data_IF_855498570794
#
_entry.id   IF_855498570794
#
_cell.length_a   1.000
_cell.length_b   1.000
_cell.length_c   1.000
_cell.angle_alpha   90.00
_cell.angle_beta   90.00
_cell.angle_gamma   90.00
#
_symmetry.space_group_name_H-M   'P 1'
#
loop_
_entity.id
_entity.type
_entity.pdbx_description
1 polymer ?
#
# COMPACT_ATOMS: atom_id res chain seq x y z
N UNK A 1 -2.87 16.94 -0.21
CA UNK A 1 -2.82 15.49 -0.29
C UNK A 1 -3.85 14.88 -1.35
N UNK A 2 -3.75 14.06 -1.76
CA UNK A 2 -4.23 13.12 -2.66
C UNK A 2 -3.77 11.45 -2.32
N UNK A 3 -5.04 10.70 -2.34
CA UNK A 3 -5.46 9.03 -1.60
C UNK A 3 -5.78 8.90 -3.04
N UNK A 4 -5.73 7.33 -3.07
CA UNK A 4 -6.10 6.42 -3.91
C UNK A 4 -6.24 4.96 -3.22
N UNK A 5 -7.41 4.17 -4.10
CA UNK A 5 -8.14 2.86 -2.95
C UNK A 5 -8.49 2.09 -4.11
N UNK A 6 -7.29 2.42 -5.04
CA UNK A 6 -7.30 1.68 -6.41
C UNK A 6 -7.47 1.82 -7.82
N UNK A 7 -7.17 1.51 -8.82
CA UNK A 7 -8.18 1.43 -10.23
C UNK A 7 -9.04 -0.08 -10.73
N UNK A 8 -10.05 0.18 -11.40
CA UNK A 8 -10.44 -1.19 -11.79
C UNK A 8 -12.04 -0.75 -12.44
N UNK A 9 -12.76 -2.26 -12.49
CA UNK A 9 -13.82 -1.90 -13.43
C UNK A 9 -14.79 -2.45 -12.16
N UNK A 10 -15.34 -1.38 -11.40
CA UNK A 10 -16.37 -1.58 -10.25
C UNK A 10 -17.10 -0.84 -11.80
N UNK A 11 -18.19 -1.56 -12.00
CA UNK A 11 -19.16 -1.46 -12.71
C UNK A 11 -20.61 -0.92 -11.64
N UNK A 12 -21.21 0.34 -11.73
CA UNK A 12 -21.96 1.03 -10.55
C UNK A 12 -23.17 0.08 -10.70
N UNK A 13 -23.32 -0.75 -11.61
CA UNK A 13 -24.83 -1.68 -11.37
C UNK A 13 -24.05 -2.95 -10.33
N UNK A 14 -22.72 -2.75 -9.94
CA UNK A 14 -21.87 -4.14 -9.35
C UNK A 14 -22.52 -3.46 -7.69
N UNK A 15 -21.88 -2.20 -8.15
CA UNK A 15 -22.56 -1.09 -6.55
C UNK A 15 -23.26 -1.05 -5.81
N UNK A 16 -23.53 -1.88 -4.34
CA UNK A 16 -24.82 -1.27 -3.78
C UNK A 16 -24.51 -0.21 -3.11
N UNK A 17 -25.76 0.44 -2.63
CA UNK A 17 -25.30 2.04 -2.17
C UNK A 17 -25.25 1.73 -0.64
N UNK A 18 -25.09 0.70 -0.07
CA UNK A 18 -24.19 0.56 1.32
C UNK A 18 -22.75 0.39 0.98
N UNK A 19 -22.78 -0.60 0.11
CA UNK A 19 -21.00 -0.52 -0.91
C UNK A 19 -20.14 0.65 -0.25
N UNK A 20 -20.88 1.46 -1.42
CA UNK A 20 -20.70 2.89 -1.93
C UNK A 20 -20.38 3.85 -1.07
N UNK A 21 -21.12 3.98 -0.15
CA UNK A 21 -21.28 4.72 1.25
C UNK A 21 -19.95 4.32 2.34
N UNK A 22 -19.88 2.83 2.22
CA UNK A 22 -18.96 2.35 2.98
C UNK A 22 -17.56 3.05 2.73
N UNK A 23 -17.28 2.62 1.10
CA UNK A 23 -16.07 3.36 0.38
C UNK A 23 -15.83 4.55 0.48
N UNK A 24 -16.61 5.67 0.31
CA UNK A 24 -17.11 7.00 0.46
C UNK A 24 -16.72 7.29 2.05
N UNK A 25 -17.15 7.12 2.96
CA UNK A 25 -16.90 7.39 4.39
C UNK A 25 -15.46 6.65 4.68
N UNK A 26 -14.82 5.82 4.18
CA UNK A 26 -13.68 5.17 4.70
C UNK A 26 -12.67 6.40 3.96
N UNK A 27 -13.18 6.73 2.58
CA UNK A 27 -12.12 7.46 1.71
C UNK A 27 -11.73 8.61 2.59
N UNK A 28 -13.25 8.86 2.96
CA UNK A 28 -13.33 10.39 3.87
C UNK A 28 -12.85 10.58 5.08
N UNK A 29 -12.54 9.75 5.71
CA UNK A 29 -11.91 9.27 6.91
C UNK A 29 -10.37 9.43 6.96
N UNK A 30 -9.59 8.43 5.70
CA UNK A 30 -8.61 8.66 5.41
C UNK A 30 -7.88 9.98 4.59
N UNK A 31 -8.51 10.79 4.53
CA UNK A 31 -8.11 12.13 3.86
C UNK A 31 -8.63 12.81 5.17
N UNK A 32 -9.57 13.21 6.19
CA UNK A 32 -9.19 14.12 7.69
C UNK A 32 -8.43 13.49 8.03
N UNK A 33 -7.88 12.31 8.62
CA UNK A 33 -6.30 12.26 8.94
C UNK A 33 -5.23 12.80 8.60
N UNK A 34 -5.39 12.51 7.27
CA UNK A 34 -4.35 13.00 6.96
C UNK A 34 -3.77 14.74 6.81
N UNK A 35 -5.12 15.16 6.76
CA UNK A 35 -5.14 16.82 6.77
C UNK A 35 -5.16 17.07 7.72
N UNK A 36 -5.68 16.05 9.14
CA UNK A 36 -5.76 16.94 10.76
C UNK A 36 -4.03 16.87 10.84
N UNK A 37 -2.87 15.81 10.40
CA UNK A 37 -1.65 15.69 11.07
C UNK A 37 -0.88 17.03 9.63
N UNK A 38 -1.62 17.02 8.64
CA UNK A 38 -0.77 18.44 7.83
C UNK A 38 -1.08 19.47 8.44
N UNK A 39 -2.39 19.93 8.86
CA UNK A 39 -3.10 20.63 10.17
C UNK A 39 -2.11 21.48 11.43
N UNK A 40 -1.24 20.57 11.79
CA UNK A 40 -1.00 20.15 13.16
C UNK A 40 0.50 20.58 13.02
N UNK A 41 1.14 20.87 11.31
CA UNK A 41 1.95 20.94 11.09
C UNK A 41 3.16 19.68 11.38
N UNK A 42 2.56 18.33 11.24
CA UNK A 42 3.05 16.79 10.87
C UNK A 42 3.84 17.16 9.45
N UNK A 43 4.45 16.01 8.59
CA UNK A 43 5.27 16.21 7.51
C UNK A 43 4.54 15.43 6.74
N UNK A 44 4.80 15.38 5.34
CA UNK A 44 4.48 14.80 4.12
C UNK A 44 4.87 13.42 4.51
N UNK A 45 5.44 13.03 4.59
CA UNK A 45 5.88 11.47 5.57
C UNK A 45 5.08 10.99 5.86
N UNK A 46 5.49 11.82 7.16
CA UNK A 46 3.97 10.94 8.99
C UNK A 46 2.68 10.62 7.87
N UNK A 47 2.33 11.70 7.40
CA UNK A 47 0.86 12.28 6.55
C UNK A 47 0.68 10.73 5.39
N UNK A 48 1.73 10.26 4.58
CA UNK A 48 1.34 9.46 3.44
C UNK A 48 1.68 7.96 4.38
N UNK A 49 2.46 7.69 5.18
CA UNK A 49 2.51 6.87 5.52
C UNK A 49 1.13 6.13 7.19
N UNK A 50 0.88 7.47 7.69
CA UNK A 50 -0.34 7.41 8.45
C UNK A 50 -1.74 7.05 7.46
N UNK A 51 -2.24 7.47 6.60
CA UNK A 51 -2.95 7.17 5.42
C UNK A 51 -3.23 5.85 5.32
N UNK A 52 -2.34 5.43 4.51
CA UNK A 52 -1.82 4.42 3.70
C UNK A 52 -1.94 3.02 5.04
N UNK A 53 -1.46 3.27 6.06
CA UNK A 53 -2.02 2.48 7.38
C UNK A 53 -3.28 2.42 7.74
N UNK A 54 -4.42 3.41 7.20
CA UNK A 54 -5.16 2.84 7.40
C UNK A 54 -6.29 2.33 6.50
N UNK A 55 -5.80 2.32 4.92
CA UNK A 55 -6.03 1.60 3.85
C UNK A 55 -5.51 0.34 4.06
N UNK A 56 -4.44 0.03 4.84
CA UNK A 56 -3.98 -1.15 4.85
C UNK A 56 -4.72 -2.24 5.87
N UNK A 57 -5.29 -1.39 6.84
CA UNK A 57 -5.98 -1.51 7.92
C UNK A 57 -7.63 -2.17 7.47
N UNK A 58 -7.60 -1.71 6.50
CA UNK A 58 -9.17 -1.60 5.71
C UNK A 58 -9.49 -2.75 5.24
N UNK A 59 -10.73 -3.82 4.96
CA UNK A 59 -10.85 -4.80 4.12
C UNK A 59 -11.32 -5.16 2.91
N UNK A 60 -11.38 -3.11 2.40
CA UNK A 60 -11.85 -2.71 1.60
C UNK A 60 -11.23 -2.68 0.30
N UNK A 61 -9.70 -2.60 0.58
CA UNK A 61 -8.78 -2.57 -0.40
C UNK A 61 -7.71 -3.57 -0.53
N UNK A 62 -7.07 -3.21 -1.82
CA UNK A 62 -6.20 -4.69 -1.99
C UNK A 62 -4.77 -4.24 -1.67
N UNK A 63 -4.87 -3.97 0.16
CA UNK A 63 -3.19 -4.21 0.51
C UNK A 63 -3.48 -4.25 1.83
N UNK A 64 -2.20 -4.87 2.69
CA UNK A 64 -2.51 -5.36 4.27
C UNK A 64 -3.81 -6.76 4.17
N UNK A 65 -4.91 -5.87 5.01
CA UNK A 65 -5.68 -6.84 5.66
C UNK A 65 -6.63 -6.51 4.09
N UNK A 66 -7.28 -7.68 3.35
CA UNK A 66 -7.96 -7.49 2.23
C UNK A 66 -7.00 -8.08 0.98
N UNK A 67 -5.79 -7.99 0.89
CA UNK A 67 -4.68 -8.53 0.07
C UNK A 67 -5.55 -9.57 -0.73
N UNK A 68 -5.10 -9.53 -1.84
CA UNK A 68 -5.41 -10.73 -2.98
C UNK A 68 -4.30 -11.84 -2.74
N UNK A 69 -5.20 -13.31 -3.28
CA UNK A 69 -4.56 -14.57 -2.72
C UNK A 69 -3.58 -14.50 -4.12
N UNK A 70 -2.05 -15.00 -3.69
CA UNK A 70 -1.33 -16.06 -4.62
C UNK A 70 -2.21 -17.21 -5.41
N UNK A 71 -1.35 -18.02 -6.40
CA UNK A 71 -2.13 -18.90 -6.34
C UNK A 71 -2.18 -20.49 -6.01
N UNK A 72 -1.04 -20.43 -4.62
CA UNK A 72 -1.05 -21.37 -3.54
C UNK A 72 -1.70 -21.23 -2.34
N UNK A 73 -3.07 -19.97 -2.52
CA UNK A 73 -3.91 -19.42 -1.58
C UNK A 73 -2.94 -18.49 0.11
N UNK A 74 -1.98 -17.87 -0.20
CA UNK A 74 -1.20 -17.38 0.56
C UNK A 74 -1.38 -15.53 0.35
N UNK A 75 -1.00 -14.50 1.31
CA UNK A 75 -1.09 -13.60 1.00
C UNK A 75 0.12 -12.65 0.50
N UNK A 76 0.94 -12.10 -0.07
CA UNK A 76 2.18 -11.50 0.15
C UNK A 76 2.13 -10.23 -0.44
N UNK A 77 2.79 -9.43 0.51
CA UNK A 77 2.35 -7.60 0.24
C UNK A 77 3.48 -7.05 -0.38
N UNK A 78 3.48 -5.88 -0.83
CA UNK A 78 4.41 -4.96 -1.31
C UNK A 78 3.84 -3.50 -1.43
N UNK A 79 5.19 -2.71 -0.45
CA UNK A 79 5.01 -1.45 -0.22
C UNK A 79 6.69 -0.79 -0.66
N UNK A 80 6.45 0.62 -0.92
CA UNK A 80 7.46 1.59 -0.72
C UNK A 80 6.52 2.83 -0.20
N UNK A 81 7.76 3.91 -0.14
CA UNK A 81 7.95 5.26 0.62
C UNK A 81 8.89 5.97 -0.11
N UNK A 82 8.68 7.28 -0.47
CA UNK A 82 9.51 8.04 -0.28
C UNK A 82 9.31 9.55 -0.32
N UNK A 83 10.69 10.36 0.18
CA UNK A 83 10.74 11.36 0.48
C UNK A 83 11.25 12.18 -0.03
N UNK A 84 10.78 13.85 -0.63
CA UNK A 84 10.83 14.18 -1.92
C UNK A 84 12.39 15.34 -1.80
N UNK A 85 12.49 15.26 -0.15
CA UNK A 85 13.04 16.53 0.54
C UNK A 85 14.72 16.05 0.46
N UNK A 86 14.99 14.64 0.57
CA UNK A 86 16.47 13.96 0.40
C UNK A 86 16.44 12.97 -0.49
N UNK A 87 15.21 12.46 -1.05
CA UNK A 87 15.67 11.32 -1.98
C UNK A 87 15.38 10.13 -1.57
N UNK A 88 15.72 9.97 0.01
CA UNK A 88 15.71 8.82 0.52
C UNK A 88 14.28 7.75 0.10
N UNK A 89 14.50 6.66 0.63
CA UNK A 89 13.18 5.79 -0.02
C UNK A 89 13.50 4.63 0.41
N UNK A 90 12.65 3.87 1.03
CA UNK A 90 12.31 2.42 1.64
C UNK A 90 11.22 1.64 0.80
N UNK A 91 11.65 -0.16 0.79
CA UNK A 91 10.71 -0.58 0.04
C UNK A 91 10.57 -1.82 0.50
N UNK A 92 10.02 -3.04 1.21
CA UNK A 92 9.41 -4.38 1.03
C UNK A 92 8.69 -5.29 0.39
N UNK A 93 8.73 -6.36 -0.34
CA UNK A 93 8.51 -6.89 -1.17
C UNK A 93 8.08 -8.50 -0.46
N UNK A 94 7.33 -8.91 -1.28
CA UNK A 94 6.68 -10.35 -0.80
C UNK A 94 6.82 -10.36 1.11
N UNK A 95 6.47 -9.93 1.69
CA UNK A 95 6.19 -9.66 2.87
C UNK A 95 4.46 -10.35 3.21
N UNK A 96 4.92 -11.56 4.54
CA UNK A 96 3.80 -11.94 4.37
C UNK A 96 3.19 -11.94 6.25
N UNK A 97 3.80 -11.56 6.57
CA UNK A 97 3.93 -11.23 8.36
C UNK A 97 3.43 -9.75 9.19
N UNK A 98 4.58 -8.69 8.26
CA UNK A 98 4.10 -7.57 8.86
C UNK A 98 2.68 -6.81 9.10
N UNK A 99 2.05 -6.35 9.80
CA UNK A 99 0.22 -5.83 9.51
C UNK A 99 0.58 -4.86 8.76
N UNK A 100 1.46 -3.81 8.49
CA UNK A 100 1.40 -2.86 7.92
C UNK A 100 3.12 -2.10 6.77
N UNK A 101 2.96 -3.58 5.74
CA UNK A 101 4.02 -2.96 4.69
C UNK A 101 4.19 -1.62 4.83
N UNK A 102 3.60 -0.63 4.41
CA UNK A 102 4.26 0.49 4.60
C UNK A 102 4.91 1.34 5.59
N UNK A 103 4.65 0.88 6.80
CA UNK A 103 5.60 1.09 7.71
C UNK A 103 6.73 -0.01 7.99
N UNK A 104 6.74 -0.98 7.67
CA UNK A 104 7.73 -1.71 6.85
C UNK A 104 8.92 -0.71 6.13
N UNK A 105 8.17 -1.03 4.75
CA UNK A 105 8.78 0.36 3.77
C UNK A 105 9.49 1.35 4.59
N UNK A 106 8.59 2.46 5.19
CA UNK A 106 9.44 3.39 6.27
C UNK A 106 10.83 2.89 6.91
N UNK A 107 10.28 1.90 8.11
CA UNK A 107 11.49 1.29 8.71
C UNK A 107 13.00 0.94 8.23
N UNK A 108 12.94 0.31 7.04
CA UNK A 108 13.92 0.19 5.58
C UNK A 108 14.63 1.52 5.49
N UNK A 109 13.73 2.20 4.91
CA UNK A 109 14.65 3.63 4.56
C UNK A 109 15.37 4.41 5.77
N UNK A 110 14.35 4.52 7.21
CA UNK A 110 14.60 5.28 8.53
C UNK A 110 16.18 4.28 8.97
N UNK A 111 15.97 3.11 9.32
CA UNK A 111 17.19 2.31 9.92
C UNK A 111 17.86 1.41 9.27
N UNK A 112 18.20 1.44 8.07
CA UNK A 112 18.93 0.57 7.60
C UNK A 112 19.60 1.63 6.38
N UNK A 113 20.75 0.95 5.73
CA UNK A 113 21.33 1.88 4.60
C UNK A 113 21.11 1.15 2.98
N UNK A 114 19.73 0.19 3.48
CA UNK A 114 19.01 -0.32 1.65
C UNK A 114 17.98 0.51 1.76
N UNK A 115 17.74 0.16 0.46
CA UNK A 115 16.60 0.90 0.12
C UNK A 115 15.07 -0.17 -0.54
N UNK A 116 15.54 -1.75 -0.46
CA UNK A 116 14.52 -2.75 -0.71
C UNK A 116 14.96 -3.88 -0.22
N UNK A 117 14.32 -4.47 0.66
CA UNK A 117 14.20 -5.63 1.46
C UNK A 117 13.04 -6.44 0.54
N UNK A 118 13.41 -8.05 0.27
CA UNK A 118 12.05 -9.10 0.25
C UNK A 118 11.85 -10.15 0.88
N UNK A 119 10.98 -10.98 0.76
CA UNK A 119 10.41 -11.84 1.32
C UNK A 119 10.74 -12.03 2.80
N UNK A 120 10.98 -13.25 3.25
CA UNK A 120 11.15 -13.67 4.82
C UNK A 120 12.87 -12.45 5.71
N UNK A 121 13.62 -12.42 4.06
CA UNK A 121 14.30 -11.70 5.29
C UNK A 121 13.56 -10.14 5.42
N UNK A 122 12.49 -9.50 4.67
CA UNK A 122 12.17 -8.19 4.63
C UNK A 122 11.07 -8.54 6.37
N UNK A 123 10.35 -9.75 6.18
CA UNK A 123 9.87 -10.05 7.40
C UNK A 123 10.47 -10.38 9.28
N UNK A 124 11.68 -10.92 8.93
CA UNK A 124 12.52 -10.77 10.42
C UNK A 124 12.93 -9.62 10.81
N UNK A 125 13.64 -8.44 9.49
CA UNK A 125 13.57 -7.12 9.87
C UNK A 125 12.54 -6.36 10.27
N UNK A 126 11.41 -6.37 9.55
CA UNK A 126 9.81 -6.33 10.07
C UNK A 126 9.87 -6.21 11.92
N UNK A 127 10.33 -7.33 12.08
CA UNK A 127 10.01 -7.71 13.45
C UNK A 127 10.85 -7.05 14.55
N UNK A 128 12.81 -7.50 13.85
CA UNK A 128 13.51 -6.46 14.44
C UNK A 128 13.42 -4.96 15.10
N UNK A 129 12.72 -4.58 14.02
CA UNK A 129 12.38 -2.77 14.18
C UNK A 129 11.43 -2.77 14.67
N UNK A 130 10.61 -4.21 15.70
CA UNK A 130 9.89 -3.87 16.30
C UNK A 130 8.23 -3.33 15.79
N UNK A 131 8.12 -3.72 14.63
CA UNK A 131 6.92 -3.62 14.05
C UNK A 131 5.74 -4.67 14.54
N UNK A 132 4.35 -4.55 14.52
CA UNK A 132 3.45 -5.37 14.76
C UNK A 132 3.55 -6.37 13.84
N UNK A 133 3.82 -7.99 13.99
CA UNK A 133 3.51 -8.70 13.25
C UNK A 133 2.22 -9.73 13.67
N UNK A 134 1.60 -10.31 12.66
CA UNK A 134 0.91 -10.71 12.41
C UNK A 134 0.70 -12.24 12.19
N UNK A 135 -0.33 -13.14 12.29
CA UNK A 135 -0.87 -14.37 11.70
C UNK A 135 -1.17 -13.78 9.94
N UNK A 136 -0.81 -14.94 8.98
CA UNK A 136 -0.87 -14.56 7.81
C UNK A 136 -2.70 -14.66 7.72
N UNK A 137 -3.28 -15.41 8.55
CA UNK A 137 -4.89 -15.45 8.33
C UNK A 137 -5.45 -13.96 8.58
N UNK A 138 -4.42 -12.82 9.06
CA UNK A 138 -5.43 -11.70 9.37
C UNK A 138 -5.38 -10.45 7.86
N UNK A 139 -4.47 -11.23 6.94
CA UNK A 139 -4.74 -10.16 5.65
C UNK A 139 -5.56 -10.97 5.02
N UNK A 140 -6.21 -12.42 5.47
CA UNK A 140 -7.32 -12.65 4.65
C UNK A 140 -8.93 -12.73 5.54
N UNK A 141 -9.79 -11.93 4.32
CA UNK A 141 -10.92 -11.68 5.05
C UNK A 141 -11.62 -13.00 4.27
N UNK A 142 -12.53 -13.76 5.61
CA UNK A 142 -13.72 -14.87 4.84
C UNK A 142 -14.58 -14.61 4.08
N UNK A 143 -13.92 -14.81 2.49
CA UNK A 143 -14.95 -15.11 1.61
C UNK A 143 -13.86 -16.56 1.53
N UNK A 144 -15.12 -17.32 1.31
CA UNK A 144 -14.54 -18.54 0.92
C UNK A 144 -13.52 -18.59 -0.05
N UNK A 145 -12.15 -19.56 -0.13
CA UNK A 145 -11.26 -19.26 -1.05
C UNK A 145 -12.01 -19.73 -2.51
N UNK A 146 -13.08 -20.98 -2.46
CA UNK A 146 -14.06 -21.45 -3.36
C UNK A 146 -14.62 -20.07 -3.81
N UNK A 147 -14.90 -18.98 -4.11
CA UNK A 147 -15.68 -17.84 -4.53
C UNK A 147 -14.34 -17.52 -5.30
N UNK A 148 -13.21 -16.83 -4.87
CA UNK A 148 -12.57 -16.60 -5.12
C UNK A 148 -11.74 -16.62 -6.35
N UNK A 149 -11.62 -18.35 -5.82
CA UNK A 149 -11.04 -19.21 -7.53
C UNK A 149 -12.00 -19.30 -8.57
N UNK A 150 -12.89 -18.52 -8.46
CA UNK A 150 -14.12 -18.27 -9.54
C UNK A 150 -14.06 -16.77 -10.24
N UNK A 151 -13.56 -16.34 -9.05
CA UNK A 151 -14.36 -14.60 -9.78
C UNK A 151 -12.74 -13.92 -9.56
N UNK A 152 -11.85 -14.14 -10.84
CA UNK A 152 -10.74 -13.65 -11.40
C UNK A 152 -11.14 -11.86 -11.54
N UNK A 153 -12.54 -10.90 -11.54
CA UNK A 153 -13.11 -9.95 -11.62
C UNK A 153 -12.76 -8.61 -10.23
N UNK A 154 -12.21 -9.74 -8.86
CA UNK A 154 -12.26 -8.41 -8.02
C UNK A 154 -11.11 -8.04 -7.95
N UNK A 155 -10.80 -6.70 -8.96
CA UNK A 155 -10.04 -5.99 -9.07
C UNK A 155 -10.06 -4.86 -7.86
N UNK A 156 -9.94 -5.14 -6.73
CA UNK A 156 -9.60 -4.30 -5.91
C UNK A 156 -7.83 -3.67 -5.71
N UNK A 157 -7.91 -2.45 -6.29
CA UNK A 157 -6.67 -2.18 -6.67
C UNK A 157 -5.69 -1.70 -5.48
N UNK A 158 -4.21 -1.77 -5.59
CA UNK A 158 -3.60 -0.68 -4.95
C UNK A 158 -3.68 0.21 -4.43
N UNK A 159 -3.01 0.97 -3.16
CA UNK A 159 -3.74 1.94 -2.36
C UNK A 159 -2.16 2.83 -2.29
N UNK A 160 -2.69 3.91 -2.33
CA UNK A 160 -1.45 5.14 -2.03
C UNK A 160 -1.58 6.39 -1.61
N UNK A 161 -0.59 7.32 -1.78
CA UNK A 161 -0.86 8.64 -1.35
C UNK A 161 0.06 9.81 -1.58
N UNK A 162 0.11 10.82 -1.85
CA UNK A 162 0.58 11.66 -2.32
C UNK A 162 0.60 12.82 -1.65
N UNK A 163 1.79 13.41 -1.17
CA UNK A 163 1.32 14.63 -0.16
C UNK A 163 2.32 15.90 -0.54
N UNK A 164 1.97 16.90 -0.14
CA UNK A 164 2.52 18.44 -0.22
C UNK A 164 2.57 18.91 1.66
N UNK A 165 3.15 19.25 2.39
CA UNK A 165 2.87 19.67 3.54
C UNK A 165 3.61 21.12 3.58
N UNK A 166 3.46 21.84 4.65
CA UNK A 166 3.57 23.43 4.72
C UNK A 166 4.82 23.63 4.75
N UNK A 167 5.78 22.77 4.69
CA UNK A 167 7.64 23.36 4.83
C UNK A 167 7.81 23.24 3.07
N UNK A 168 7.08 22.52 2.38
CA UNK A 168 7.45 22.53 0.84
C UNK A 168 7.57 21.17 0.26
N UNK A 169 7.92 20.16 1.29
CA UNK A 169 8.47 18.87 1.23
C UNK A 169 7.24 17.80 0.70
N UNK A 170 7.37 17.26 -0.46
CA UNK A 170 6.94 16.16 -1.12
C UNK A 170 6.96 14.65 -0.22
N UNK A 171 6.05 14.24 -0.36
CA UNK A 171 6.29 12.54 0.04
C UNK A 171 5.18 11.82 -0.55
N UNK A 172 5.31 10.55 -1.05
CA UNK A 172 4.59 9.36 -1.87
C UNK A 172 4.95 8.26 -1.13
N UNK A 173 4.07 6.89 -1.22
CA UNK A 173 3.90 5.75 -1.16
C UNK A 173 2.83 5.38 -1.58
N UNK A 174 2.84 4.19 -1.79
CA UNK A 174 2.06 2.50 -2.52
C UNK A 174 2.24 1.33 -1.87
N UNK A 175 1.47 1.06 -1.68
CA UNK A 175 0.93 -0.48 -0.85
C UNK A 175 -0.29 -1.18 -1.74
N UNK A 176 0.81 -2.41 -1.74
CA UNK A 176 -0.25 -3.70 -2.07
C UNK A 176 -0.54 -5.20 -1.46
N UNK A 177 -1.30 -6.29 -2.36
CA UNK A 177 -1.11 -7.17 -2.23
C UNK A 177 -1.02 -7.69 -3.65
N UNK A 178 -0.87 -6.85 -4.62
CA UNK A 178 -0.44 -7.77 -5.79
C UNK A 178 -1.28 -7.81 -6.76
N UNK A 179 -1.35 -8.77 -7.49
CA UNK A 179 -2.78 -9.64 -8.54
C UNK A 179 -2.81 -10.60 -7.88
N UNK A 180 -4.14 -11.13 -7.91
CA UNK A 180 -5.04 -12.05 -7.59
C UNK A 180 -4.61 -13.45 -8.64
N UNK A 181 -4.13 -14.68 -8.12
CA UNK A 181 -3.41 -15.66 -8.58
C UNK A 181 -2.20 -15.28 -9.40
N UNK A 182 -1.76 -14.52 -8.57
CA UNK A 182 -0.10 -14.00 -8.71
C UNK A 182 0.66 -15.54 -8.28
N UNK A 183 1.81 -16.08 -8.97
CA UNK A 183 2.62 -16.99 -9.07
C UNK A 183 4.14 -16.66 -8.69
N UNK A 184 4.89 -17.60 -8.00
CA UNK A 184 6.45 -17.70 -7.94
C UNK A 184 7.58 -15.98 -6.72
N UNK A 185 6.36 -15.91 -6.06
CA UNK A 185 6.46 -14.65 -5.70
C UNK A 185 6.54 -13.13 -6.62
N UNK A 186 6.02 -13.05 -7.96
CA UNK A 186 5.92 -12.07 -8.43
C UNK A 186 6.09 -10.30 -7.90
N UNK A 187 6.84 -9.33 -8.44
CA UNK A 187 6.29 -8.66 -7.28
C UNK A 187 5.98 -7.42 -8.51
N UNK A 188 5.13 -6.19 -7.97
CA UNK A 188 4.79 -5.38 -8.64
C UNK A 188 5.11 -4.33 -9.01
N UNK A 189 4.50 -3.19 -9.74
CA UNK A 189 5.53 -1.69 -9.31
C UNK A 189 5.62 -1.17 -8.16
N UNK A 190 4.63 -1.68 -7.61
CA UNK A 190 4.24 -0.72 -5.95
C UNK A 190 5.25 -0.87 -4.71
N UNK A 191 6.22 -1.78 -5.31
CA UNK A 191 8.01 -1.29 -4.51
C UNK A 191 8.89 -0.77 -4.93
N UNK A 192 8.61 -0.85 -6.09
CA UNK A 192 9.99 0.07 -6.81
C UNK A 192 9.70 1.48 -7.26
N UNK A 193 10.61 2.13 -6.74
CA UNK A 193 10.75 3.48 -6.21
C UNK A 193 11.34 3.45 -8.31
N UNK A 194 10.39 4.63 -8.71
CA UNK A 194 10.60 5.34 -9.87
C UNK A 194 9.34 4.46 -11.19
N UNK A 195 8.62 3.31 -10.50
CA UNK A 195 7.71 2.80 -11.07
C UNK A 195 6.19 2.86 -10.39
N UNK A 196 6.02 2.25 -9.30
CA UNK A 196 4.70 2.66 -8.80
C UNK A 196 5.20 3.66 -7.57
N UNK A 197 5.42 4.30 -7.10
CA UNK A 197 6.00 5.16 -6.16
C UNK A 197 7.06 6.42 -6.45
N UNK A 198 7.52 7.46 -6.23
CA UNK A 198 8.38 8.50 -6.54
C UNK A 198 7.69 9.97 -6.03
N UNK A 199 8.78 10.40 -5.30
CA UNK A 199 8.53 11.46 -4.62
C UNK A 199 10.35 12.38 -5.03
N UNK A 200 9.77 13.69 -5.55
CA UNK A 200 11.24 14.70 -5.25
C UNK A 200 10.71 16.35 -5.51
N UNK A 201 11.17 17.20 -4.56
CA UNK A 201 10.71 18.30 -4.04
C UNK A 201 11.03 19.18 -5.34
N UNK A 202 11.69 18.93 -6.51
CA UNK A 202 11.93 19.61 -7.67
C UNK A 202 10.87 19.69 -8.60
N UNK A 203 10.47 18.64 -8.35
CA UNK A 203 9.37 17.87 -9.28
C UNK A 203 7.69 17.42 -8.98
N UNK A 204 8.08 16.41 -8.59
CA UNK A 204 6.34 15.72 -8.29
C UNK A 204 6.78 14.74 -7.38
N UNK A 205 5.41 14.43 -6.76
CA UNK A 205 4.81 13.04 -5.68
C UNK A 205 3.83 12.42 -6.54
N UNK A 206 4.42 11.13 -7.01
CA UNK A 206 3.18 10.05 -7.35
C UNK A 206 3.43 8.71 -7.11
N UNK A 207 1.95 8.47 -7.23
CA UNK A 207 1.57 6.87 -6.48
C UNK A 207 0.39 6.26 -7.61
N UNK A 208 1.38 5.23 -7.97
CA UNK A 208 0.43 4.38 -9.26
C UNK A 208 -0.30 3.47 -8.70
N UNK A 209 -1.35 2.87 -9.14
CA UNK A 209 -2.00 1.21 -9.63
C UNK A 209 -2.66 1.17 -10.80
N UNK A 210 -2.93 -0.21 -10.96
CA UNK A 210 -3.07 -1.13 -12.38
C UNK A 210 -2.16 -2.05 -12.22
N UNK A 211 -1.86 -2.36 -13.52
CA UNK A 211 -1.08 -3.92 -14.20
C UNK A 211 0.48 -3.48 -13.84
N UNK A 212 1.06 -3.70 -13.03
CA UNK A 212 2.66 -3.59 -12.71
C UNK A 212 3.33 -3.37 -13.50
N UNK A 213 3.51 -4.48 -15.01
CA UNK A 213 4.30 -4.86 -15.71
C UNK A 213 4.46 -3.67 -16.52
N UNK A 214 3.43 -2.97 -16.47
CA UNK A 214 3.24 -1.65 -17.78
C UNK A 214 3.98 -0.58 -16.93
N UNK A 215 4.03 -0.39 -15.40
CA UNK A 215 4.58 0.60 -14.98
C UNK A 215 6.15 0.32 -14.72
N UNK A 216 6.18 -0.71 -15.02
CA UNK A 216 7.82 -1.45 -14.53
C UNK A 216 8.70 -0.89 -15.57
N UNK A 217 8.40 -0.81 -17.17
CA UNK A 217 8.65 -1.07 -18.08
C UNK A 217 8.86 0.53 -19.11
#
# INVERSE_FOLDING_TARGET
MVIHGGAGTITREKMSPEKEALYRTTMNNVLQIGYDILKKGGTAMDAAESTIRIMEDSPLFNAGKGAVFTDTGTNELDASIMDGSNLLAGAVAGVKTVKNPISAARKVMEETWHVLLAGQGADHFAKEAGLEIVDPSYFSIKKSYNEISKNTEQKHGTVGCVVLDKYGNLAAGTSTGGLSNKRWGRIGDSPIIGAGTYANNKTCAISCTGEGEYFIR
#
